data_IF_093194668824
#
_entry.id   IF_093194668824
#
_cell.length_a   1.000
_cell.length_b   1.000
_cell.length_c   1.000
_cell.angle_alpha   90.00
_cell.angle_beta   90.00
_cell.angle_gamma   90.00
#
_symmetry.space_group_name_H-M   'P 1'
#
loop_
_entity.id
_entity.type
_entity.pdbx_description
1 polymer ?
#
# COMPACT_ATOMS: atom_id res chain seq x y z
N UNK A 1 32.93 -6.54 10.71
CA UNK A 1 34.37 -6.75 11.18
C UNK A 1 35.61 -5.88 11.81
N UNK A 2 35.69 -4.96 10.67
CA UNK A 2 36.94 -4.28 11.07
C UNK A 2 35.48 -2.84 12.05
N UNK A 3 35.03 -2.31 11.79
CA UNK A 3 34.34 -1.29 12.30
C UNK A 3 34.23 -1.97 14.05
N UNK A 4 33.90 -3.46 14.24
CA UNK A 4 33.27 -4.17 15.53
C UNK A 4 34.83 -3.62 16.46
N UNK A 5 35.98 -4.29 15.90
CA UNK A 5 37.20 -4.40 16.40
C UNK A 5 37.78 -2.76 16.63
N UNK A 6 37.18 -1.63 15.71
CA UNK A 6 37.65 -0.70 16.16
C UNK A 6 36.58 0.16 17.23
N UNK A 7 35.64 0.20 17.42
CA UNK A 7 34.58 0.37 18.33
C UNK A 7 34.88 -0.38 20.01
N UNK A 8 35.40 -1.70 20.13
CA UNK A 8 36.05 -2.73 20.73
C UNK A 8 37.30 -1.94 21.36
N UNK A 9 38.05 -1.52 20.50
CA UNK A 9 39.55 -0.25 21.03
C UNK A 9 39.38 0.79 21.41
N UNK A 10 38.14 1.13 21.27
CA UNK A 10 37.37 2.92 21.65
C UNK A 10 37.61 3.09 23.55
N UNK A 11 37.55 1.70 23.92
CA UNK A 11 37.22 1.54 25.51
C UNK A 11 39.48 1.74 26.19
N UNK A 12 40.56 1.64 25.51
CA UNK A 12 41.28 1.60 25.90
C UNK A 12 42.01 2.50 24.45
N UNK A 13 42.02 2.82 23.24
CA UNK A 13 42.79 3.41 22.57
C UNK A 13 42.25 4.66 21.51
N UNK A 14 41.21 4.71 22.18
CA UNK A 14 40.31 5.75 22.11
C UNK A 14 39.80 5.69 20.04
N UNK A 15 38.86 6.40 20.00
CA UNK A 15 38.19 6.12 18.03
C UNK A 15 38.03 7.72 17.77
N UNK A 16 38.65 8.08 16.71
CA UNK A 16 38.21 9.09 16.36
C UNK A 16 37.11 9.55 15.33
N UNK A 17 36.10 10.04 16.13
CA UNK A 17 34.48 10.60 15.07
C UNK A 17 34.73 11.70 14.50
N UNK A 18 34.25 11.63 12.99
CA UNK A 18 34.01 12.61 12.16
C UNK A 18 33.51 13.78 12.96
N UNK A 19 34.17 15.15 12.81
CA UNK A 19 33.16 16.46 13.44
C UNK A 19 33.61 15.97 14.82
N UNK A 20 33.86 15.25 15.72
CA UNK A 20 34.15 15.13 17.28
C UNK A 20 35.93 15.18 17.92
N UNK A 21 36.57 14.25 16.35
CA UNK A 21 38.18 14.10 16.98
C UNK A 21 38.26 12.77 17.43
N UNK A 22 39.47 12.69 18.25
CA UNK A 22 40.07 11.73 19.28
C UNK A 22 38.74 11.82 20.50
N UNK A 23 38.18 10.03 20.70
CA UNK A 23 37.23 10.64 22.16
C UNK A 23 37.66 8.64 22.51
N UNK A 24 37.76 8.68 23.62
CA UNK A 24 37.77 7.41 24.00
C UNK A 24 36.64 6.78 25.32
N UNK A 25 36.12 5.96 24.65
CA UNK A 25 34.37 5.68 24.79
C UNK A 25 34.38 4.78 26.04
N UNK A 26 33.09 5.18 26.71
CA UNK A 26 32.98 4.11 27.85
C UNK A 26 32.75 2.48 27.74
N UNK A 27 33.15 1.79 28.55
CA UNK A 27 32.76 0.64 28.33
C UNK A 27 31.46 0.27 28.07
N UNK A 28 30.73 0.71 29.15
CA UNK A 28 28.77 0.95 29.16
C UNK A 28 28.59 1.24 27.20
N UNK A 29 28.98 2.48 26.61
CA UNK A 29 28.50 2.61 25.53
C UNK A 29 29.19 2.14 24.57
N UNK A 30 30.33 0.70 24.65
CA UNK A 30 30.72 0.22 23.62
C UNK A 30 29.56 -1.34 23.99
N UNK A 31 29.66 -1.91 24.90
CA UNK A 31 28.69 -2.68 25.04
C UNK A 31 26.71 -2.12 24.40
N UNK A 32 26.96 -1.20 24.84
CA UNK A 32 25.11 -0.55 24.18
C UNK A 32 25.39 -0.46 22.60
N UNK A 33 26.46 -0.15 21.90
CA UNK A 33 26.29 0.03 21.02
C UNK A 33 26.66 -1.35 19.99
N UNK A 34 27.37 -2.52 21.25
CA UNK A 34 27.01 -3.71 20.14
C UNK A 34 26.18 -4.48 20.20
N UNK A 35 25.47 -4.40 21.60
CA UNK A 35 23.70 -4.52 21.11
C UNK A 35 22.96 -4.11 20.15
N UNK A 36 23.36 -2.46 20.45
CA UNK A 36 22.11 -2.61 19.37
C UNK A 36 22.46 -2.58 17.55
N UNK A 37 23.79 -2.43 17.29
CA UNK A 37 24.29 -3.12 16.14
C UNK A 37 23.45 -4.55 15.75
N UNK A 38 23.64 -5.38 16.92
CA UNK A 38 23.38 -6.93 16.53
C UNK A 38 21.85 -7.37 16.61
N UNK A 39 20.97 -6.02 17.03
CA UNK A 39 19.38 -5.97 17.53
C UNK A 39 18.75 -5.67 15.92
N UNK A 40 19.45 -4.41 15.14
CA UNK A 40 19.01 -4.19 14.12
C UNK A 40 20.33 -4.09 12.77
N UNK A 41 20.75 -5.29 12.94
CA UNK A 41 22.16 -5.41 11.60
C UNK A 41 22.78 -4.01 11.36
N UNK A 42 22.93 -3.15 12.20
CA UNK A 42 23.42 -1.89 12.07
C UNK A 42 25.32 -2.00 12.07
N UNK A 43 25.71 -1.42 11.15
CA UNK A 43 26.88 -0.76 11.01
C UNK A 43 27.16 -0.34 12.73
N UNK A 44 28.45 -0.26 13.12
CA UNK A 44 28.84 -0.15 14.66
C UNK A 44 28.99 1.04 14.67
N UNK A 45 29.51 2.48 13.46
CA UNK A 45 29.58 3.78 13.99
C UNK A 45 28.36 4.26 13.86
N UNK A 46 27.02 3.98 13.42
CA UNK A 46 26.13 4.16 12.88
C UNK A 46 24.99 3.69 13.91
N UNK A 47 25.19 3.03 15.16
CA UNK A 47 24.34 2.73 16.05
C UNK A 47 25.41 3.86 17.39
N UNK A 48 26.50 3.44 17.22
CA UNK A 48 27.18 4.41 17.93
C UNK A 48 26.73 5.83 18.19
N UNK A 49 26.73 6.28 16.68
CA UNK A 49 26.64 7.87 16.56
C UNK A 49 24.66 8.10 17.18
N UNK A 50 23.24 6.90 17.21
CA UNK A 50 21.98 7.08 17.12
C UNK A 50 22.17 7.20 18.85
N UNK A 51 23.34 6.31 19.47
CA UNK A 51 23.09 6.57 21.35
C UNK A 51 24.05 7.82 21.37
N UNK A 52 24.41 8.04 20.53
CA UNK A 52 24.99 9.46 20.97
C UNK A 52 24.25 10.89 20.96
N UNK A 53 23.35 10.51 20.19
CA UNK A 53 21.98 11.19 19.43
C UNK A 53 21.07 11.03 20.91
N UNK A 54 20.92 9.98 21.27
CA UNK A 54 20.16 9.67 22.45
C UNK A 54 20.23 10.07 23.38
N UNK A 55 21.77 10.25 23.90
CA UNK A 55 22.61 10.56 24.78
C UNK A 55 21.96 11.95 24.76
N UNK A 56 22.40 12.64 24.06
CA UNK A 56 21.54 14.24 23.56
C UNK A 56 20.26 14.30 23.77
N UNK A 57 19.74 13.37 23.75
CA UNK A 57 17.68 13.76 23.48
C UNK A 57 17.22 13.21 24.61
N UNK A 58 17.87 12.51 25.70
CA UNK A 58 17.49 12.11 26.97
C UNK A 58 16.31 12.94 27.95
N UNK A 59 17.13 14.43 27.94
CA UNK A 59 16.21 15.13 28.54
C UNK A 59 14.65 15.69 28.07
N UNK A 60 14.43 15.31 26.94
CA UNK A 60 13.20 15.50 26.46
C UNK A 60 12.52 14.03 26.45
N UNK A 61 12.65 13.52 27.11
CA UNK A 61 12.33 11.81 27.12
C UNK A 61 12.28 11.53 28.70
N UNK A 62 11.98 11.96 29.99
CA UNK A 62 12.14 11.68 31.23
C UNK A 62 11.75 10.60 31.66
N UNK A 63 12.46 9.95 32.12
CA UNK A 63 12.28 8.51 32.84
C UNK A 63 12.79 7.44 31.40
N UNK A 64 13.18 7.74 30.52
CA UNK A 64 13.68 6.63 29.67
C UNK A 64 15.14 6.76 29.39
N UNK A 65 15.93 5.22 29.08
CA UNK A 65 17.27 5.22 29.40
C UNK A 65 17.91 5.77 28.34
N UNK A 66 19.39 5.84 28.13
CA UNK A 66 19.84 5.80 27.04
C UNK A 66 19.51 4.63 25.73
N UNK A 67 19.73 3.51 26.42
CA UNK A 67 19.39 2.68 25.11
C UNK A 67 17.75 2.84 24.50
N UNK A 68 16.67 2.62 25.87
CA UNK A 68 15.07 2.66 25.50
C UNK A 68 15.18 4.12 24.43
N UNK A 69 15.81 5.35 24.85
CA UNK A 69 15.44 6.24 24.22
C UNK A 69 16.13 6.12 22.58
N UNK A 70 17.12 5.43 22.15
CA UNK A 70 17.99 4.97 21.15
C UNK A 70 17.21 3.97 20.52
N UNK A 71 16.54 3.17 21.27
CA UNK A 71 15.05 2.46 20.29
C UNK A 71 14.47 2.83 20.02
N UNK A 72 13.74 4.21 20.60
CA UNK A 72 12.29 4.98 20.08
C UNK A 72 13.08 6.42 19.08
N UNK A 73 14.25 6.22 19.25
CA UNK A 73 14.61 7.14 18.13
C UNK A 73 14.78 6.78 16.59
N UNK A 74 15.39 5.47 16.57
CA UNK A 74 15.53 4.21 15.53
C UNK A 74 14.37 4.17 14.84
N UNK A 75 12.93 3.89 15.42
CA UNK A 75 11.47 3.97 14.51
C UNK A 75 11.29 5.37 14.54
N UNK A 76 11.47 6.20 15.08
CA UNK A 76 10.87 7.57 14.93
C UNK A 76 11.84 8.24 13.40
N UNK A 77 13.21 8.03 13.00
CA UNK A 77 13.75 8.46 12.56
C UNK A 77 13.18 7.59 10.92
N UNK A 78 12.80 6.02 11.12
CA UNK A 78 12.09 5.32 9.85
C UNK A 78 10.97 5.96 9.40
N UNK A 79 10.01 6.37 10.69
CA UNK A 79 8.62 7.05 10.47
C UNK A 79 9.09 8.49 9.52
N UNK A 80 9.31 9.26 10.30
CA UNK A 80 10.28 10.63 9.47
C UNK A 80 10.42 10.69 7.92
N UNK A 81 11.48 9.58 7.21
CA UNK A 81 11.81 9.39 6.15
C UNK A 81 10.89 8.75 5.03
N UNK A 82 9.70 7.88 6.17
CA UNK A 82 8.50 6.93 5.13
C UNK A 82 7.59 8.42 5.17
N UNK A 83 7.37 8.64 5.97
CA UNK A 83 6.53 10.33 5.92
C UNK A 83 6.88 11.21 5.49
N UNK A 84 8.16 11.64 4.77
CA UNK A 84 8.69 12.61 4.18
C UNK A 84 8.60 12.08 2.98
N UNK A 85 8.68 11.01 2.46
CA UNK A 85 8.86 10.13 0.47
C UNK A 85 7.19 10.21 0.77
N UNK A 86 5.99 9.35 1.41
CA UNK A 86 4.83 9.75 1.56
C UNK A 86 4.53 11.01 0.75
N UNK A 87 4.92 12.30 1.62
CA UNK A 87 4.59 13.61 1.32
C UNK A 87 4.95 14.17 -0.11
N UNK A 88 6.30 13.15 -0.77
CA UNK A 88 6.43 14.04 -1.81
C UNK A 88 5.73 12.65 -3.10
N UNK A 89 5.30 11.66 -2.48
CA UNK A 89 4.62 11.22 -3.65
C UNK A 89 2.80 11.61 -3.65
N UNK A 90 2.55 11.94 -2.56
CA UNK A 90 1.33 12.81 -3.01
C UNK A 90 1.30 14.33 -3.63
N UNK A 91 2.95 14.87 -3.44
CA UNK A 91 2.47 15.78 -4.07
C UNK A 91 2.69 16.46 -5.30
N UNK A 92 3.42 14.65 -6.13
CA UNK A 92 3.69 14.69 -7.29
C UNK A 92 1.99 14.96 -8.15
N UNK A 93 2.59 15.30 -9.78
CA UNK A 93 1.76 16.26 -10.45
C UNK A 93 1.02 14.63 -11.23
N UNK A 94 -0.09 14.22 -10.73
CA UNK A 94 -1.06 13.52 -11.45
C UNK A 94 -2.47 13.55 -11.97
N UNK A 95 -3.31 12.60 -11.63
CA UNK A 95 -4.59 12.63 -11.75
C UNK A 95 -5.57 13.24 -11.16
N UNK A 96 -5.69 12.44 -9.80
CA UNK A 96 -6.90 12.57 -8.97
C UNK A 96 -6.74 13.59 -8.14
N UNK A 97 -5.25 14.45 -7.91
CA UNK A 97 -5.62 15.63 -7.20
C UNK A 97 -4.68 16.98 -7.22
N UNK A 98 -4.54 17.94 -7.76
CA UNK A 98 -3.65 18.73 -7.06
C UNK A 98 -2.86 19.17 -6.04
N UNK A 99 -1.77 19.37 -5.61
CA UNK A 99 -1.45 20.06 -4.45
C UNK A 99 -1.48 21.91 -4.65
N UNK A 100 -1.66 22.17 -3.42
CA UNK A 100 -1.75 23.99 -3.76
C UNK A 100 -0.33 24.18 -3.65
N UNK A 101 0.86 24.15 -4.52
CA UNK A 101 2.23 24.40 -4.42
C UNK A 101 2.73 24.90 -6.18
N UNK A 102 3.74 25.74 -6.05
CA UNK A 102 4.28 26.26 -7.50
C UNK A 102 4.47 24.89 -8.53
N UNK A 103 3.97 25.12 -9.47
CA UNK A 103 4.36 24.17 -10.62
C UNK A 103 5.54 23.49 -10.62
N UNK A 104 6.64 24.41 -10.92
CA UNK A 104 8.31 24.68 -11.04
C UNK A 104 8.08 22.54 -9.81
N UNK A 105 7.91 23.79 -8.41
CA UNK A 105 8.26 22.64 -7.65
C UNK A 105 7.66 20.66 -7.79
N UNK A 106 6.59 20.90 -8.11
CA UNK A 106 5.66 19.83 -8.25
C UNK A 106 6.15 19.18 -9.35
N UNK A 107 6.62 20.18 -10.68
CA UNK A 107 7.69 19.17 -11.46
C UNK A 107 8.64 18.52 -10.86
N UNK A 108 9.58 19.32 -10.17
CA UNK A 108 11.26 19.11 -9.22
C UNK A 108 10.93 17.64 -9.23
N UNK A 109 9.86 17.78 -7.73
CA UNK A 109 9.38 16.56 -6.85
C UNK A 109 8.98 15.43 -8.18
N UNK A 110 8.18 15.31 -9.04
CA UNK A 110 7.79 14.55 -9.90
C UNK A 110 8.96 13.78 -10.82
N UNK A 111 9.95 14.26 -11.00
CA UNK A 111 11.43 14.05 -11.28
C UNK A 111 12.02 13.82 -10.56
N UNK A 112 12.23 13.70 -9.29
CA UNK A 112 13.11 13.25 -8.55
C UNK A 112 12.43 12.23 -8.29
N UNK A 113 11.38 11.54 -8.10
CA UNK A 113 10.63 10.79 -7.29
C UNK A 113 10.60 9.71 -8.57
N UNK A 114 10.44 9.98 -9.81
CA UNK A 114 10.24 9.22 -10.98
C UNK A 114 12.07 8.49 -11.00
N UNK A 115 13.23 9.57 -10.63
CA UNK A 115 14.19 8.32 -10.82
C UNK A 115 14.58 7.76 -9.27
N UNK A 116 14.16 7.85 -8.43
CA UNK A 116 14.12 7.08 -7.29
C UNK A 116 12.94 5.63 -7.66
N UNK A 117 12.33 5.72 -8.19
CA UNK A 117 11.68 4.70 -9.12
C UNK A 117 12.18 3.64 -9.94
N UNK A 118 12.48 4.45 -10.71
CA UNK A 118 13.80 4.23 -11.90
C UNK A 118 14.65 3.16 -10.97
N UNK A 119 15.29 4.02 -9.56
CA UNK A 119 16.62 2.75 -8.92
C UNK A 119 15.76 1.64 -8.23
N UNK A 120 14.19 1.39 -8.06
CA UNK A 120 13.21 0.56 -7.62
C UNK A 120 12.16 0.54 -6.27
N UNK A 121 12.43 2.23 -6.11
CA UNK A 121 11.49 2.50 -5.13
C UNK A 121 10.19 2.05 -4.72
N UNK A 122 9.51 1.84 -5.43
CA UNK A 122 8.16 0.83 -5.32
C UNK A 122 8.41 -0.60 -4.86
N UNK A 123 9.45 -1.07 -5.50
CA UNK A 123 9.69 -2.46 -5.59
C UNK A 123 10.44 -2.91 -4.01
N UNK A 124 11.35 -1.95 -3.46
CA UNK A 124 11.06 -1.94 -2.10
C UNK A 124 10.32 -1.95 -1.24
N UNK A 125 9.97 -0.86 -1.11
CA UNK A 125 8.19 -0.32 -0.56
C UNK A 125 8.05 -1.74 -0.51
N UNK A 126 7.43 -2.81 -1.76
CA UNK A 126 6.55 -3.91 -1.40
C UNK A 126 7.08 -4.81 -0.46
N UNK A 127 8.94 -5.14 -0.64
CA UNK A 127 9.52 -6.26 0.37
C UNK A 127 9.86 -5.49 1.35
N UNK A 128 9.53 -4.22 1.76
CA UNK A 128 9.40 -3.86 3.41
C UNK A 128 8.38 -4.67 3.95
N UNK A 129 6.99 -4.75 3.08
CA UNK A 129 5.98 -4.73 3.56
C UNK A 129 5.25 -6.22 4.01
N UNK A 130 6.32 -7.03 2.93
CA UNK A 130 6.46 -8.35 2.99
C UNK A 130 7.39 -9.03 4.32
N UNK A 131 8.18 -8.18 4.54
CA UNK A 131 9.05 -8.14 5.50
C UNK A 131 8.67 -7.68 7.07
N UNK A 132 8.00 -6.87 7.17
CA UNK A 132 7.72 -5.93 7.62
C UNK A 132 6.41 -6.62 8.84
N UNK A 133 6.59 -7.68 9.90
CA UNK A 133 5.86 -8.49 10.60
C UNK A 133 5.45 -7.92 12.19
N UNK A 134 4.69 -6.94 12.65
CA UNK A 134 4.16 -6.60 14.10
C UNK A 134 4.43 -7.66 15.23
N UNK A 135 4.31 -8.84 15.44
CA UNK A 135 4.14 -9.77 16.05
C UNK A 135 5.96 -10.36 15.89
N UNK A 136 6.32 -10.21 14.52
CA UNK A 136 8.06 -10.35 15.26
C UNK A 136 8.82 -9.71 15.77
N UNK A 137 8.24 -8.49 15.11
CA UNK A 137 9.15 -7.22 15.50
C UNK A 137 9.06 -7.24 17.25
N UNK A 138 7.64 -7.50 17.36
CA UNK A 138 7.20 -6.85 18.97
C UNK A 138 8.35 -8.50 19.41
N UNK A 139 8.18 -9.29 19.42
CA UNK A 139 9.47 -10.63 19.81
C UNK A 139 10.59 -10.21 19.77
N UNK A 140 11.18 -9.39 18.72
CA UNK A 140 12.86 -8.97 18.98
C UNK A 140 12.95 -8.10 19.95
N UNK A 141 11.79 -7.65 19.75
CA UNK A 141 12.51 -5.81 20.98
C UNK A 141 11.45 -6.29 22.11
N UNK A 142 10.60 -7.69 23.01
CA UNK A 142 11.03 -8.35 23.74
C UNK A 142 11.94 -9.42 23.93
N UNK A 143 12.84 -10.14 23.17
CA UNK A 143 14.07 -11.01 23.62
C UNK A 143 14.95 -9.84 23.69
N UNK A 144 15.50 -9.03 23.26
CA UNK A 144 16.09 -8.11 23.51
C UNK A 144 16.73 -6.84 24.26
N UNK A 145 15.21 -7.07 25.82
CA UNK A 145 14.50 -6.10 26.60
C UNK A 145 14.84 -4.32 25.89
N UNK A 146 14.47 -4.67 25.00
CA UNK A 146 14.65 -3.27 24.13
C UNK A 146 13.01 -2.38 24.73
N UNK A 147 11.78 -2.90 25.61
CA UNK A 147 10.84 -2.18 26.19
C UNK A 147 11.17 -1.75 27.09
N UNK A 148 10.29 -0.63 27.61
CA UNK A 148 10.02 0.02 28.66
C UNK A 148 8.78 0.32 29.34
N UNK A 149 8.34 0.68 29.98
CA UNK A 149 6.93 0.53 30.49
C UNK A 149 5.72 0.55 29.59
N UNK A 150 4.82 0.58 29.60
CA UNK A 150 3.58 0.26 28.65
C UNK A 150 3.89 1.36 27.66
N UNK A 151 4.20 3.01 27.74
CA UNK A 151 3.83 3.45 27.66
C UNK A 151 5.23 3.95 26.12
N UNK A 152 6.14 3.79 26.86
CA UNK A 152 6.99 3.16 25.61
C UNK A 152 6.92 2.29 24.61
N UNK A 153 6.35 1.23 25.19
CA UNK A 153 5.70 -0.11 24.29
C UNK A 153 4.75 0.38 23.36
N UNK A 154 4.00 1.82 23.62
CA UNK A 154 2.87 1.79 22.90
C UNK A 154 3.36 2.75 21.52
N UNK A 155 4.17 3.67 22.13
CA UNK A 155 5.15 4.58 21.13
C UNK A 155 6.05 3.99 20.26
N UNK A 156 6.64 2.87 20.17
CA UNK A 156 7.45 2.07 19.49
C UNK A 156 6.69 1.26 18.29
N UNK A 157 5.98 0.40 19.26
CA UNK A 157 4.64 -0.07 18.19
C UNK A 157 3.75 0.42 17.28
N UNK A 158 3.36 2.07 18.13
CA UNK A 158 2.80 2.68 16.75
C UNK A 158 3.98 3.70 15.81
N UNK A 159 5.13 3.79 16.33
CA UNK A 159 6.00 4.07 15.20
C UNK A 159 6.07 3.44 14.14
N UNK A 160 6.06 1.76 14.52
CA UNK A 160 6.68 1.15 13.07
C UNK A 160 4.85 0.50 12.72
N UNK A 161 3.73 0.33 12.96
CA UNK A 161 2.57 0.51 12.25
C UNK A 161 2.13 1.24 11.41
N UNK A 162 2.66 2.88 12.13
CA UNK A 162 2.61 3.97 11.28
C UNK A 162 3.69 3.81 10.08
N UNK A 163 5.07 3.45 9.98
CA UNK A 163 5.76 3.33 8.81
C UNK A 163 4.93 2.24 8.36
N UNK A 164 4.85 1.40 8.58
CA UNK A 164 3.97 0.39 7.69
C UNK A 164 2.94 1.12 6.55
N UNK A 165 1.96 1.78 7.44
CA UNK A 165 1.13 2.72 7.05
C UNK A 165 1.59 3.02 6.06
N UNK A 166 2.44 4.39 6.10
CA UNK A 166 3.06 5.31 4.98
C UNK A 166 3.90 4.59 3.79
N UNK A 167 4.12 3.51 4.23
CA UNK A 167 4.33 2.68 2.80
C UNK A 167 3.52 2.18 2.08
N UNK A 168 2.50 1.46 2.78
CA UNK A 168 1.25 1.12 1.80
C UNK A 168 0.73 2.26 0.96
N UNK A 169 0.57 3.75 2.00
CA UNK A 169 -0.14 5.03 1.48
C UNK A 169 0.60 5.18 -0.34
N UNK A 170 2.07 5.23 0.46
CA UNK A 170 2.92 5.32 -1.23
C UNK A 170 2.72 4.53 -2.23
N UNK A 171 2.22 3.52 -2.01
CA UNK A 171 1.71 2.33 -3.79
C UNK A 171 0.61 3.37 -3.73
N UNK A 172 -0.22 3.02 -2.73
CA UNK A 172 -1.85 4.05 -3.13
C UNK A 172 -1.73 5.35 -3.83
N UNK A 173 -0.90 6.19 -2.94
CA UNK A 173 -0.75 7.70 -3.78
C UNK A 173 0.14 7.48 -5.31
N UNK A 174 1.02 6.72 -5.32
CA UNK A 174 1.66 6.40 -6.45
C UNK A 174 0.60 6.28 -7.64
N UNK A 175 -0.03 4.74 -7.49
CA UNK A 175 -1.08 4.35 -8.46
C UNK A 175 -2.55 5.53 -8.97
N UNK A 176 -2.79 6.35 -7.35
CA UNK A 176 -3.42 7.16 -7.96
C UNK A 176 -3.03 8.42 -8.78
N UNK A 177 -1.95 9.04 -8.57
CA UNK A 177 -1.54 10.09 -9.16
C UNK A 177 -0.81 9.45 -10.48
N UNK A 178 -0.53 8.08 -11.16
CA UNK A 178 0.54 7.79 -12.11
C UNK A 178 0.29 6.20 -12.40
N UNK A 179 0.51 5.93 -13.40
CA UNK A 179 0.39 4.40 -13.99
C UNK A 179 0.96 3.73 -13.11
N UNK A 180 1.15 2.36 -12.52
CA UNK A 180 2.24 1.68 -11.66
C UNK A 180 2.77 0.93 -12.55
N UNK A 181 4.50 0.05 -12.68
CA UNK A 181 4.71 -0.30 -13.47
C UNK A 181 4.51 -1.55 -13.56
N UNK A 182 4.06 -2.42 -14.43
CA UNK A 182 3.51 -3.87 -14.55
C UNK A 182 4.33 -4.81 -13.22
N UNK A 183 5.45 -4.96 -13.06
CA UNK A 183 5.89 -5.59 -12.06
C UNK A 183 5.37 -5.64 -10.78
N UNK A 184 5.43 -4.39 -10.78
CA UNK A 184 4.69 -3.81 -8.97
C UNK A 184 3.35 -4.24 -9.05
N UNK A 185 2.53 -3.88 -10.26
CA UNK A 185 1.28 -4.45 -9.96
C UNK A 185 0.54 -5.88 -10.06
N UNK A 186 1.56 -6.26 -10.79
CA UNK A 186 1.78 -8.47 -10.60
C UNK A 186 1.82 -8.69 -9.15
N UNK A 187 2.67 -7.82 -8.66
CA UNK A 187 3.46 -8.21 -7.12
C UNK A 187 2.46 -7.99 -6.02
N UNK A 188 1.52 -6.72 -6.30
CA UNK A 188 0.48 -6.55 -5.05
C UNK A 188 -0.54 -7.57 -5.47
N UNK A 189 -0.79 -7.97 -6.70
CA UNK A 189 -2.06 -8.26 -7.12
C UNK A 189 -1.40 -9.79 -6.51
N UNK A 190 -0.23 -10.61 -6.36
CA UNK A 190 0.10 -11.79 -5.96
C UNK A 190 0.14 -11.60 -4.11
N UNK A 191 -0.06 -10.42 -3.47
CA UNK A 191 0.45 -10.16 -1.98
C UNK A 191 -1.22 -10.12 -1.81
N UNK A 192 -1.95 -9.65 -2.48
CA UNK A 192 -3.49 -9.60 -2.26
C UNK A 192 -4.61 -10.98 -2.52
N UNK A 193 -3.74 -11.83 -3.20
CA UNK A 193 -4.19 -13.12 -3.70
C UNK A 193 -3.86 -13.94 -2.09
N UNK A 194 -3.31 -13.98 -1.78
CA UNK A 194 -2.43 -14.42 -0.15
C UNK A 194 -3.18 -13.95 1.00
N UNK A 195 -3.75 -12.62 0.82
CA UNK A 195 -4.70 -12.26 2.17
C UNK A 195 -6.33 -12.79 2.45
N UNK A 196 -5.72 -12.92 3.71
CA UNK A 196 -7.68 -13.44 4.24
C UNK A 196 -7.98 -12.71 4.07
N UNK A 197 -8.79 -11.65 3.96
CA UNK A 197 -9.41 -9.97 4.10
C UNK A 197 -10.59 -10.43 4.50
N UNK A 198 -11.15 -11.77 4.41
CA UNK A 198 -12.77 -11.87 5.18
C UNK A 198 -12.82 -11.83 6.66
N UNK A 199 -11.63 -13.27 6.82
CA UNK A 199 -11.60 -13.37 7.72
C UNK A 199 -10.41 -13.15 8.76
N UNK A 200 -9.74 -11.82 8.33
CA UNK A 200 -8.79 -10.92 8.89
C UNK A 200 -9.78 -9.88 9.53
N UNK A 201 -10.58 -9.53 8.60
CA UNK A 201 -11.59 -8.31 8.87
C UNK A 201 -12.35 -8.12 10.17
N UNK A 202 -11.95 -7.62 10.99
CA UNK A 202 -13.02 -7.48 12.04
C UNK A 202 -14.53 -6.49 12.01
N UNK A 203 -15.28 -6.40 12.94
CA UNK A 203 -16.38 -5.72 12.66
C UNK A 203 -16.22 -3.99 11.86
N UNK A 204 -14.48 -3.98 12.25
CA UNK A 204 -14.45 -2.79 11.34
C UNK A 204 -13.83 -3.01 9.91
N UNK A 205 -13.71 -4.09 9.32
CA UNK A 205 -13.16 -3.83 8.44
C UNK A 205 -11.82 -4.46 7.88
N UNK A 206 -11.19 -4.74 6.90
CA UNK A 206 -9.68 -4.74 6.78
C UNK A 206 -9.06 -3.79 7.57
N UNK A 207 -7.85 -4.17 8.31
CA UNK A 207 -6.32 -3.25 8.33
C UNK A 207 -6.56 -1.94 7.24
N UNK A 208 -5.87 -0.99 7.92
CA UNK A 208 -5.58 0.33 7.00
C UNK A 208 -4.51 -0.04 6.13
N UNK A 209 -3.54 -1.13 6.15
CA UNK A 209 -2.57 -1.09 5.43
C UNK A 209 -2.91 -2.08 4.03
N UNK A 210 -3.79 -3.47 4.30
CA UNK A 210 -4.21 -3.95 3.62
C UNK A 210 -5.35 -3.00 2.67
N UNK A 211 -6.04 -2.72 3.34
CA UNK A 211 -7.09 -0.96 2.91
C UNK A 211 -6.32 -0.48 1.76
N UNK A 212 -5.16 -0.08 1.96
CA UNK A 212 -4.57 1.06 0.82
C UNK A 212 -3.85 0.24 0.12
N UNK A 213 -3.07 -0.89 0.25
CA UNK A 213 -3.20 -1.91 -0.54
C UNK A 213 -3.93 -2.32 -1.60
N UNK A 214 -5.40 -2.52 -1.35
CA UNK A 214 -6.67 -2.68 -2.11
C UNK A 214 -7.12 -1.37 -2.84
N UNK A 215 -6.78 -0.29 -2.38
CA UNK A 215 -6.93 0.91 -2.96
C UNK A 215 -5.70 1.46 -4.22
N UNK A 216 -4.62 0.68 -3.68
CA UNK A 216 -3.43 1.02 -4.82
C UNK A 216 -3.80 -0.03 -5.93
N UNK A 217 -4.25 -1.29 -6.39
CA UNK A 217 -4.62 -1.96 -7.24
C UNK A 217 -5.63 -1.36 -7.89
N UNK A 218 -6.34 -1.01 -6.88
CA UNK A 218 -8.09 -0.54 -7.86
C UNK A 218 -7.59 0.63 -8.44
N UNK A 219 -6.77 2.20 -8.30
CA UNK A 219 -6.26 3.06 -8.61
C UNK A 219 -5.67 2.61 -9.87
N UNK A 220 -4.77 1.29 -10.11
CA UNK A 220 -3.57 1.10 -10.74
C UNK A 220 -4.44 0.85 -12.32
N UNK A 221 -5.47 0.63 -12.44
CA UNK A 221 -6.49 0.59 -14.09
C UNK A 221 -7.39 1.49 -13.89
N UNK A 222 -7.27 2.65 -12.73
CA UNK A 222 -8.59 3.81 -12.57
C UNK A 222 -8.66 4.36 -13.83
N UNK A 223 -9.19 4.46 -15.13
CA UNK A 223 -9.22 5.16 -16.03
C UNK A 223 -10.55 6.06 -16.36
N UNK A 224 -10.84 6.55 -15.24
CA UNK A 224 -12.37 7.08 -15.38
C UNK A 224 -11.99 8.94 -15.31
N UNK A 225 -10.47 8.86 -15.09
CA UNK A 225 -10.10 10.77 -15.67
C UNK A 225 -9.97 10.76 -17.49
N UNK A 226 -10.43 9.86 -18.01
CA UNK A 226 -10.43 9.66 -19.50
C UNK A 226 -11.85 10.76 -20.04
N UNK A 227 -12.62 10.35 -19.15
CA UNK A 227 -14.09 11.08 -19.53
C UNK A 227 -13.78 12.70 -19.74
N UNK A 228 -12.47 13.13 -18.88
CA UNK A 228 -12.31 14.48 -18.61
C UNK A 228 -11.43 14.99 -19.67
N UNK A 229 -10.33 14.46 -19.87
CA UNK A 229 -9.20 15.12 -20.87
C UNK A 229 -9.14 15.11 -22.11
N UNK A 230 -8.99 16.34 -22.98
CA UNK A 230 -8.42 16.12 -24.16
C UNK A 230 -7.61 15.12 -25.00
N UNK A 231 -6.57 15.44 -24.15
CA UNK A 231 -5.53 13.93 -24.42
C UNK A 231 -5.55 13.04 -24.21
N UNK A 232 -6.78 12.38 -23.99
CA UNK A 232 -7.09 11.39 -23.31
C UNK A 232 -6.42 9.66 -23.81
N UNK A 233 -6.25 9.58 -24.92
CA UNK A 233 -6.25 8.47 -25.92
C UNK A 233 -4.38 8.30 -26.04
N UNK A 234 -3.54 9.22 -25.88
CA UNK A 234 -2.52 9.53 -25.97
C UNK A 234 -1.96 9.27 -24.47
N UNK A 235 -2.53 9.37 -23.19
CA UNK A 235 -2.28 9.00 -21.71
C UNK A 235 -2.40 7.51 -21.50
N UNK A 236 -3.43 7.12 -22.26
CA UNK A 236 -3.67 5.41 -22.52
C UNK A 236 -2.68 4.52 -23.08
N UNK A 237 -2.51 4.99 -24.42
CA UNK A 237 -1.28 4.46 -24.71
C UNK A 237 0.20 4.48 -23.84
N UNK A 238 0.04 5.36 -23.28
CA UNK A 238 1.67 5.43 -22.44
C UNK A 238 1.99 4.46 -21.39
N UNK A 239 0.42 4.08 -21.09
CA UNK A 239 0.40 3.33 -19.61
C UNK A 239 0.82 2.03 -19.34
N UNK A 240 1.41 1.62 -18.42
CA UNK A 240 2.22 0.30 -18.69
C UNK A 240 1.52 -0.83 -19.33
N UNK A 241 0.48 -1.17 -18.35
CA UNK A 241 -0.64 -2.08 -18.73
C UNK A 241 -1.26 -2.64 -20.20
N UNK A 242 -0.98 -1.48 -20.97
CA UNK A 242 -1.46 -0.75 -22.65
C UNK A 242 -0.57 -1.00 -23.85
N UNK A 243 0.82 -0.52 -23.46
CA UNK A 243 1.83 -0.48 -23.88
C UNK A 243 2.71 -1.58 -24.09
N UNK A 244 2.62 -2.29 -22.96
CA UNK A 244 3.63 -3.25 -22.92
C UNK A 244 2.62 -4.72 -23.50
N UNK A 245 3.34 -5.49 -24.03
CA UNK A 245 2.55 -6.20 -24.93
C UNK A 245 2.16 -7.85 -24.07
N UNK A 246 1.09 -7.86 -24.06
CA UNK A 246 0.27 -9.09 -23.09
C UNK A 246 0.01 -9.02 -21.68
N UNK A 247 0.03 -7.81 -21.20
CA UNK A 247 0.36 -7.50 -20.03
C UNK A 247 -0.96 -7.75 -19.71
N UNK A 248 -2.41 -6.61 -20.51
CA UNK A 248 -3.46 -6.83 -19.88
C UNK A 248 -3.98 -8.26 -20.04
N UNK A 249 -3.58 -8.90 -21.33
CA UNK A 249 -3.99 -10.46 -21.05
C UNK A 249 -3.50 -11.39 -19.97
N UNK A 250 -2.35 -10.71 -19.67
CA UNK A 250 -2.07 -11.98 -18.29
C UNK A 250 -2.91 -11.39 -17.04
N UNK A 251 -3.18 -10.19 -17.07
CA UNK A 251 -3.55 -9.51 -15.88
C UNK A 251 -5.17 -10.20 -16.03
N UNK A 252 -6.15 -9.90 -17.22
CA UNK A 252 -7.47 -10.74 -17.53
C UNK A 252 -7.46 -11.88 -17.23
N UNK A 253 -6.05 -13.16 -17.87
CA UNK A 253 -5.92 -14.51 -17.25
C UNK A 253 -5.91 -14.76 -15.98
N UNK A 254 -4.93 -14.03 -14.78
CA UNK A 254 -4.36 -13.65 -13.67
C UNK A 254 -5.89 -13.90 -12.75
N UNK A 255 -6.94 -12.72 -13.21
CA UNK A 255 -8.20 -12.80 -12.63
C UNK A 255 -9.52 -13.70 -13.20
N UNK A 256 -9.75 -14.29 -14.20
CA UNK A 256 -10.62 -14.96 -14.80
C UNK A 256 -9.94 -16.55 -14.82
N UNK A 257 -9.22 -16.81 -14.26
CA UNK A 257 -8.72 -18.14 -14.43
C UNK A 257 -8.98 -19.26 -13.44
N UNK A 258 -9.89 -20.31 -13.46
CA UNK A 258 -10.02 -20.79 -11.90
C UNK A 258 -9.07 -21.76 -11.55
N UNK A 259 -7.69 -21.80 -12.16
CA UNK A 259 -6.76 -22.56 -11.28
C UNK A 259 -5.89 -21.46 -10.60
N UNK A 260 -6.25 -20.64 -10.50
CA UNK A 260 -5.33 -19.54 -9.48
C UNK A 260 -6.19 -19.37 -8.28
N UNK A 261 -5.84 -19.74 -7.09
CA UNK A 261 -6.72 -20.13 -5.99
C UNK A 261 -6.45 -18.48 -5.21
N UNK A 262 -7.59 -17.77 -4.61
CA UNK A 262 -7.69 -16.51 -4.14
C UNK A 262 -8.09 -16.69 -2.65
N UNK A 263 -7.20 -16.53 -1.69
CA UNK A 263 -7.69 -16.36 -0.96
C UNK A 263 -8.74 -16.16 -0.07
N UNK A 264 -9.00 -14.55 -0.20
CA UNK A 264 -10.69 -13.67 -0.65
C UNK A 264 -11.34 -13.86 -2.24
N UNK A 265 -12.34 -14.41 -2.53
CA UNK A 265 -12.76 -14.86 -3.38
C UNK A 265 -13.59 -13.30 -3.70
N UNK A 266 -14.09 -12.86 -2.53
CA UNK A 266 -14.86 -11.13 -2.65
C UNK A 266 -13.71 -10.36 -3.24
N UNK A 267 -12.43 -10.25 -2.64
CA UNK A 267 -11.68 -9.02 -3.09
C UNK A 267 -10.98 -9.79 -4.53
N UNK A 268 -10.87 -10.89 -4.90
CA UNK A 268 -11.43 -11.19 -6.59
C UNK A 268 -11.80 -10.55 -7.47
N UNK A 269 -13.42 -10.74 -6.49
CA UNK A 269 -14.58 -10.47 -7.38
C UNK A 269 -14.48 -8.48 -7.10
N UNK A 270 -14.30 -7.89 -6.24
CA UNK A 270 -14.18 -6.23 -6.71
C UNK A 270 -12.91 -5.89 -7.66
N UNK A 271 -11.94 -6.32 -7.35
CA UNK A 271 -10.86 -6.31 -8.52
C UNK A 271 -11.10 -6.54 -10.17
N UNK A 272 -12.02 -8.19 -10.38
CA UNK A 272 -12.45 -8.09 -11.70
C UNK A 272 -13.21 -7.05 -11.63
N UNK A 273 -14.20 -6.95 -11.07
CA UNK A 273 -15.61 -5.83 -11.18
C UNK A 273 -14.64 -4.33 -11.87
N UNK A 274 -14.12 -3.65 -10.94
CA UNK A 274 -13.34 -2.63 -11.46
C UNK A 274 -12.58 -2.64 -12.71
N UNK A 275 -11.64 -4.17 -13.37
CA UNK A 275 -11.09 -3.69 -14.30
C UNK A 275 -12.00 -3.97 -15.39
N UNK A 276 -13.37 -4.61 -15.11
CA UNK A 276 -14.15 -5.05 -16.52
C UNK A 276 -14.95 -3.12 -16.87
N UNK A 277 -15.10 -2.49 -15.80
CA UNK A 277 -15.38 -1.42 -15.70
C UNK A 277 -14.02 -0.36 -16.62
N UNK A 278 -12.96 -0.57 -16.28
CA UNK A 278 -11.73 0.05 -16.53
C UNK A 278 -11.76 -0.36 -18.20
N UNK A 279 -12.04 -1.36 -18.81
CA UNK A 279 -12.09 -1.78 -20.15
C UNK A 279 -12.98 -1.13 -20.67
N UNK A 280 -14.14 -1.18 -20.30
CA UNK A 280 -15.25 -0.73 -20.99
C UNK A 280 -15.30 0.77 -21.04
N UNK A 281 -14.41 1.36 -20.13
CA UNK A 281 -13.81 2.95 -20.42
C UNK A 281 -12.88 3.18 -21.03
N UNK A 282 -12.28 1.95 -21.51
CA UNK A 282 -11.14 2.37 -22.47
C UNK A 282 -11.10 2.18 -24.11
N UNK A 283 -12.17 1.24 -24.52
CA UNK A 283 -12.87 0.99 -25.39
C UNK A 283 -13.82 2.05 -26.21
N UNK A 284 -14.99 2.71 -25.21
CA UNK A 284 -15.88 3.64 -25.05
C UNK A 284 -14.92 4.72 -25.68
N UNK A 285 -13.95 5.33 -25.26
CA UNK A 285 -13.12 6.35 -25.30
C UNK A 285 -12.07 6.60 -26.83
N UNK A 286 -11.60 5.29 -26.93
CA UNK A 286 -10.61 5.30 -27.68
C UNK A 286 -10.86 4.59 -29.10
N UNK A 287 -10.80 4.86 -30.63
CA UNK A 287 -10.98 4.16 -31.71
C UNK A 287 -10.26 2.88 -31.93
N UNK A 288 -8.97 3.06 -31.57
CA UNK A 288 -7.91 1.80 -31.73
C UNK A 288 -9.24 0.52 -30.42
N UNK A 289 -9.21 0.26 -29.81
CA UNK A 289 -9.61 -0.70 -29.22
C UNK A 289 -11.37 -0.95 -29.40
N UNK A 290 -11.92 0.33 -30.06
CA UNK A 290 -13.52 -0.23 -30.53
C UNK A 290 -13.38 -1.43 -31.62
N UNK A 291 -12.29 -2.15 -32.20
CA UNK A 291 -12.27 -2.81 -33.46
C UNK A 291 -11.77 -4.21 -33.05
N UNK A 292 -11.26 -4.26 -31.72
CA UNK A 292 -10.96 -5.66 -31.31
C UNK A 292 -12.03 -6.01 -30.63
N UNK A 293 -12.51 -7.61 -30.39
CA UNK A 293 -13.25 -8.30 -30.64
C UNK A 293 -13.12 -8.64 -29.16
N UNK A 294 -12.87 -7.68 -27.84
CA UNK A 294 -12.60 -7.58 -26.30
C UNK A 294 -14.37 -7.53 -25.60
N UNK A 295 -15.56 -7.42 -26.30
CA UNK A 295 -16.48 -7.04 -26.04
C UNK A 295 -17.04 -8.41 -25.18
N UNK A 296 -16.26 -9.32 -25.28
CA UNK A 296 -16.57 -10.76 -24.37
C UNK A 296 -15.86 -10.59 -23.50
N UNK A 297 -14.94 -10.20 -23.06
CA UNK A 297 -13.86 -10.19 -21.88
C UNK A 297 -14.53 -9.71 -20.81
N UNK A 298 -15.52 -7.99 -21.04
CA UNK A 298 -15.97 -7.46 -19.91
C UNK A 298 -17.33 -8.00 -19.85
N UNK A 299 -17.80 -9.00 -20.38
CA UNK A 299 -18.67 -9.57 -19.99
C UNK A 299 -18.34 -10.77 -19.27
N UNK A 300 -17.25 -11.68 -19.54
CA UNK A 300 -17.06 -12.97 -18.39
C UNK A 300 -16.19 -12.60 -17.43
N UNK A 301 -15.93 -10.90 -17.60
CA UNK A 301 -14.93 -10.45 -16.08
C UNK A 301 -16.26 -9.88 -14.86
N UNK A 302 -17.22 -9.45 -15.92
CA UNK A 302 -18.39 -8.98 -14.81
C UNK A 302 -19.31 -9.86 -14.24
N UNK A 303 -19.46 -11.20 -15.15
CA UNK A 303 -20.21 -12.48 -14.41
C UNK A 303 -19.10 -13.20 -13.07
N UNK A 304 -17.96 -13.33 -13.60
CA UNK A 304 -16.93 -13.87 -12.52
C UNK A 304 -17.11 -12.95 -11.03
N UNK A 305 -17.03 -11.80 -11.42
CA UNK A 305 -17.60 -10.44 -10.45
C UNK A 305 -18.49 -10.61 -9.72
N UNK A 306 -19.71 -11.08 -10.28
CA UNK A 306 -20.90 -11.42 -9.45
C UNK A 306 -20.75 -12.97 -8.91
N UNK A 307 -20.27 -13.57 -9.28
CA UNK A 307 -19.82 -15.05 -9.12
C UNK A 307 -19.08 -15.48 -7.80
N UNK A 308 -18.61 -14.09 -7.71
CA UNK A 308 -17.67 -14.23 -6.94
C UNK A 308 -18.05 -12.83 -5.30
N UNK A 309 -19.52 -12.65 -5.64
CA UNK A 309 -20.25 -11.99 -4.91
C UNK A 309 -19.38 -9.92 -4.61
N UNK A 310 -18.65 -9.62 -5.56
CA UNK A 310 -18.23 -8.08 -5.45
C UNK A 310 -18.66 -7.23 -4.59
N UNK A 311 -20.30 -7.11 -4.72
CA UNK A 311 -21.43 -5.86 -4.30
C UNK A 311 -21.43 -6.61 -2.98
N UNK A 312 -21.49 -7.85 -2.45
CA UNK A 312 -21.67 -8.13 -1.50
C UNK A 312 -20.44 -7.92 -0.14
N UNK A 313 -19.25 -8.54 -1.38
CA UNK A 313 -17.99 -8.06 -0.35
C UNK A 313 -17.64 -6.66 -0.36
N UNK A 314 -17.46 -5.28 -1.08
CA UNK A 314 -17.97 -4.16 -0.81
C UNK A 314 -18.58 -3.67 -0.07
N UNK A 315 -20.49 -3.76 0.08
CA UNK A 315 -21.22 -3.28 0.95
C UNK A 315 -20.70 -3.95 2.74
N UNK A 316 -20.38 -5.06 2.78
CA UNK A 316 -20.21 -6.34 4.16
C UNK A 316 -18.86 -6.41 4.48
N UNK A 317 -18.18 -5.87 3.96
CA UNK A 317 -16.48 -6.14 4.04
C UNK A 317 -15.74 -4.56 3.96
N UNK A 318 -15.80 -3.86 3.19
CA UNK A 318 -14.74 -3.06 2.42
C UNK A 318 -15.66 -1.80 3.02
N UNK A 319 -17.16 -1.51 2.78
CA UNK A 319 -17.10 -0.04 3.61
C UNK A 319 -17.67 -0.23 4.84
N UNK A 320 -17.44 -1.18 5.99
CA UNK A 320 -17.84 -1.02 6.97
C UNK A 320 -16.35 -0.33 7.56
N UNK A 321 -15.25 -0.18 6.64
CA UNK A 321 -14.27 0.67 7.30
C UNK A 321 -14.12 1.97 7.19
N UNK A 322 -14.32 2.17 8.13
CA UNK A 322 -14.85 3.97 8.71
C UNK A 322 -13.48 4.77 7.94
N UNK A 323 -11.95 4.43 7.37
CA UNK A 323 -11.18 5.55 6.78
C UNK A 323 -11.87 5.33 5.11
N UNK A 324 -12.48 4.63 4.68
CA UNK A 324 -13.08 4.44 3.39
C UNK A 324 -14.17 5.95 3.44
N UNK A 325 -14.94 6.33 4.32
CA UNK A 325 -15.79 7.26 4.61
C UNK A 325 -14.70 8.62 4.93
N UNK A 326 -13.68 8.34 4.78
CA UNK A 326 -12.96 9.82 6.29
C UNK A 326 -12.07 9.83 4.90
N UNK A 327 -11.50 9.22 4.14
CA UNK A 327 -10.52 9.52 2.96
C UNK A 327 -11.42 9.57 1.57
N UNK A 328 -11.46 10.83 1.36
CA UNK A 328 -11.91 11.75 0.16
C UNK A 328 -12.16 10.86 -1.06
N UNK A 329 -11.05 10.56 -1.32
CA UNK A 329 -10.72 10.11 -2.67
C UNK A 329 -10.78 8.76 -2.73
N UNK A 330 -10.95 7.75 -1.53
CA UNK A 330 -11.67 6.47 -1.55
C UNK A 330 -13.12 6.65 -1.78
N UNK A 331 -13.88 7.04 -0.81
CA UNK A 331 -15.12 7.60 -1.36
C UNK A 331 -15.15 8.19 -2.86
N UNK A 332 -14.85 9.06 -3.31
CA UNK A 332 -14.97 9.25 -5.31
C UNK A 332 -14.53 8.30 -5.91
N UNK A 333 -13.18 7.19 -5.38
CA UNK A 333 -13.21 6.39 -6.53
C UNK A 333 -14.51 4.95 -6.40
N UNK A 334 -14.67 5.04 -5.54
CA UNK A 334 -16.18 3.88 -5.29
C UNK A 334 -17.66 5.01 -5.68
N UNK A 335 -17.52 5.93 -5.76
CA UNK A 335 -18.68 6.73 -6.30
C UNK A 335 -18.57 6.55 -8.05
N UNK A 336 -17.60 6.60 -8.13
CA UNK A 336 -17.32 6.94 -10.01
C UNK A 336 -17.20 5.53 -10.62
N UNK A 337 -16.73 4.09 -9.89
CA UNK A 337 -16.68 2.82 -10.43
C UNK A 337 -18.14 2.62 -10.05
N UNK A 338 -19.04 2.80 -9.20
CA UNK A 338 -20.43 2.38 -9.24
C UNK A 338 -21.44 3.31 -10.40
N UNK A 339 -21.31 4.56 -10.56
CA UNK A 339 -21.62 5.41 -11.41
C UNK A 339 -21.37 5.24 -12.94
N UNK A 340 -20.22 4.96 -13.39
CA UNK A 340 -19.76 3.90 -14.44
C UNK A 340 -20.28 2.76 -14.90
N UNK A 341 -20.37 1.82 -13.64
CA UNK A 341 -21.39 0.59 -13.94
C UNK A 341 -22.52 0.72 -14.13
N UNK A 342 -23.25 1.73 -13.52
CA UNK A 342 -24.74 2.34 -14.10
C UNK A 342 -24.67 2.81 -15.89
N UNK A 343 -24.06 3.53 -15.60
CA UNK A 343 -23.83 4.34 -16.95
C UNK A 343 -23.40 3.79 -18.50
N UNK A 344 -22.38 2.72 -18.05
CA UNK A 344 -21.77 2.02 -18.98
C UNK A 344 -22.62 0.46 -19.25
N UNK A 345 -22.75 0.41 -18.57
CA UNK A 345 -23.86 -1.25 -18.32
C UNK A 345 -25.03 -1.23 -17.91
N UNK A 346 -25.88 -0.03 -18.55
CA UNK A 346 -27.32 -0.42 -18.39
C UNK A 346 -27.86 -1.20 -18.19
N UNK A 347 -27.65 -2.61 -19.48
CA UNK A 347 -28.16 -3.94 -19.71
C UNK A 347 -28.31 -4.45 -18.90
N UNK A 348 -26.93 -4.43 -18.38
CA UNK A 348 -26.58 -5.64 -17.26
C UNK A 348 -26.94 -5.55 -15.76
N UNK A 349 -27.71 -3.29 -15.68
CA UNK A 349 -28.48 -3.52 -14.51
C UNK A 349 -29.74 -4.07 -14.28
N UNK A 350 -30.27 -3.65 -15.58
CA UNK A 350 -31.64 -4.00 -15.86
C UNK A 350 -31.71 -5.45 -15.66
N UNK A 351 -30.66 -6.82 -16.37
CA UNK A 351 -30.86 -7.84 -16.04
C UNK A 351 -30.91 -8.41 -14.57
N UNK A 352 -29.68 -7.58 -13.94
CA UNK A 352 -29.88 -8.09 -12.30
C UNK A 352 -30.93 -7.61 -11.65
N UNK A 353 -31.82 -6.61 -12.09
CA UNK A 353 -32.84 -6.46 -11.40
C UNK A 353 -33.87 -7.47 -11.95
N UNK A 354 -33.99 -7.95 -12.99
CA UNK A 354 -34.70 -8.84 -13.63
C UNK A 354 -34.65 -10.19 -12.49
N UNK A 355 -33.30 -10.44 -12.19
CA UNK A 355 -33.23 -11.27 -11.80
C UNK A 355 -33.56 -11.45 -10.34
N UNK A 356 -33.29 -10.84 -9.80
CA UNK A 356 -33.33 -10.44 -8.67
C UNK A 356 -35.72 -10.52 -8.15
N UNK A 357 -36.13 -9.93 -9.24
CA UNK A 357 -37.55 -9.53 -9.07
C UNK A 357 -38.10 -11.51 -9.44
N UNK A 358 -37.49 -12.07 -10.31
CA UNK A 358 -37.79 -13.51 -9.94
C UNK A 358 -37.94 -14.24 -9.16
N UNK A 359 -36.25 -13.98 -8.20
CA UNK A 359 -35.90 -14.42 -6.77
C UNK A 359 -36.82 -14.39 -5.93
N UNK A 360 -37.02 -13.32 -5.74
CA UNK A 360 -38.33 -12.41 -5.02
C UNK A 360 -39.68 -12.97 -4.67
N UNK A 361 -40.20 -13.19 -6.83
CA UNK A 361 -41.11 -14.23 -6.43
C UNK A 361 -41.29 -15.83 -5.75
N UNK A 362 -39.85 -16.18 -6.90
CA UNK A 362 -39.71 -17.34 -5.95
C UNK A 362 -40.41 -17.98 -4.32
N UNK A 363 -38.91 -17.03 -3.65
CA UNK A 363 -39.31 -17.21 -2.49
C UNK A 363 -40.80 -17.08 -1.89
N UNK A 364 -41.75 -15.68 -2.32
CA UNK A 364 -42.84 -15.75 -2.16
C UNK A 364 -43.85 -17.08 -2.63
N UNK A 365 -43.41 -17.81 -3.64
CA UNK A 365 -44.63 -18.93 -3.91
C UNK A 365 -44.13 -20.10 -3.13
N UNK A 366 -42.93 -20.17 -2.71
CA UNK A 366 -42.60 -21.51 -1.65
C UNK A 366 -43.16 -20.72 -0.45
N UNK A 367 -42.55 -20.01 0.17
CA UNK A 367 -43.31 -19.44 1.26
C UNK A 367 -44.99 -19.54 1.34
N UNK A 368 -45.43 -19.48 0.46
CA UNK A 368 -47.23 -20.16 0.34
C UNK A 368 -47.45 -21.09 0.47
N UNK A 369 -46.47 -22.23 -0.26
CA UNK A 369 -47.02 -23.64 -0.59
C UNK A 369 -46.57 -24.50 0.87
N UNK A 370 -45.69 -23.53 1.75
CA UNK A 370 -45.31 -24.35 2.84
C UNK A 370 -46.18 -23.64 4.51
N UNK A 371 -47.06 -23.07 4.12
CA UNK A 371 -47.96 -22.71 5.34
C UNK A 371 -49.56 -23.20 4.70
#
# INVERSE_FOLDING_TARGET
MKSREEIKKGVTDGITLPGLGHQILSKELVDETLIISDMYDLNEFMALDLLCTAQLQMPHHPGLTRGLTTVLLYYDGRKALTSVLRTLVHTRIGHSWAVDAPVALTRHITDYTNKLQEDGLLNRVLSLLEEMDPTKEQDLLQQNRALGGAKHHQMVMKLYNDTRQDLADILYLWSAQSSLPNIILFRLLSILQTRQVESEAGEGGPDKVTLALIMAVLNAFNFSFLHSRENGEELINSMPLIAEREALEELNQKLISTNINWESAGLRGVIQFALAIAMITIKTTTTQFQSQNITAEDEILIEAALANKAFHFMAEILFKNNCIHQEEFYVRYFHTLISDFILLMPVKVKELRSRADESMRLRHRTSNESG
#
